data_IF_509238430103
#
_entry.id   IF_509238430103
#
_cell.length_a   1.000
_cell.length_b   1.000
_cell.length_c   1.000
_cell.angle_alpha   90.00
_cell.angle_beta   90.00
_cell.angle_gamma   90.00
#
_symmetry.space_group_name_H-M   'P 1'
#
loop_
_entity.id
_entity.type
_entity.pdbx_description
1 polymer ?
#
# COMPACT_ATOMS: atom_id res chain seq x y z
N UNK A 1 -11.73 -58.30 39.03
CA UNK A 1 -11.73 -56.68 39.28
C UNK A 1 -10.40 -56.59 38.71
N UNK A 2 -9.43 -57.01 39.07
CA UNK A 2 -8.17 -56.49 38.73
C UNK A 2 -7.38 -56.60 37.22
N UNK A 3 -8.48 -57.25 36.34
CA UNK A 3 -8.13 -56.88 34.84
C UNK A 3 -8.59 -55.96 34.27
N UNK A 4 -9.91 -55.16 34.73
CA UNK A 4 -10.81 -54.10 34.20
C UNK A 4 -9.74 -53.28 34.56
N UNK A 5 -9.41 -53.16 36.21
CA UNK A 5 -7.94 -51.61 36.57
C UNK A 5 -7.18 -51.97 35.66
N UNK A 6 -6.38 -52.73 35.28
CA UNK A 6 -5.21 -52.77 34.45
C UNK A 6 -5.59 -52.07 33.26
N UNK A 7 -6.35 -52.13 32.46
CA UNK A 7 -6.91 -51.96 31.13
C UNK A 7 -7.55 -50.74 31.28
N UNK A 8 -8.15 -49.91 31.97
CA UNK A 8 -8.49 -48.54 32.69
C UNK A 8 -7.04 -48.18 32.85
N UNK A 9 -6.09 -48.66 33.64
CA UNK A 9 -4.72 -47.84 33.58
C UNK A 9 -3.80 -47.78 32.31
N UNK A 10 -4.00 -48.59 31.71
CA UNK A 10 -3.17 -48.67 30.17
C UNK A 10 -4.16 -47.21 29.62
N UNK A 11 -5.74 -47.39 29.33
CA UNK A 11 -6.49 -46.61 28.88
C UNK A 11 -6.01 -44.95 28.92
N UNK A 12 -5.78 -44.97 30.42
CA UNK A 12 -5.23 -43.56 31.07
C UNK A 12 -3.97 -43.11 30.29
N UNK A 13 -3.22 -44.29 30.42
CA UNK A 13 -1.81 -43.32 29.86
C UNK A 13 -1.75 -43.40 28.92
N UNK A 14 -2.03 -43.80 27.62
CA UNK A 14 -2.54 -43.61 26.07
C UNK A 14 -2.76 -42.37 26.19
N UNK A 15 -3.91 -42.30 26.51
CA UNK A 15 -5.18 -40.63 26.67
C UNK A 15 -4.28 -39.64 26.94
N UNK A 16 -3.48 -39.71 28.52
CA UNK A 16 -2.57 -38.85 28.69
C UNK A 16 -1.50 -38.51 27.75
N UNK A 17 -0.72 -39.11 26.62
CA UNK A 17 0.20 -39.04 26.26
C UNK A 17 -0.06 -38.25 24.36
N UNK A 18 -1.20 -38.71 24.23
CA UNK A 18 -1.94 -37.93 23.49
C UNK A 18 -2.52 -36.97 23.79
N UNK A 19 -3.05 -36.48 24.65
CA UNK A 19 -3.31 -34.77 25.14
C UNK A 19 -1.43 -34.22 25.16
N UNK A 20 -0.54 -34.85 25.89
CA UNK A 20 0.68 -33.97 25.96
C UNK A 20 1.40 -33.86 24.27
N UNK A 21 0.58 -34.87 23.67
CA UNK A 21 1.18 -34.59 21.66
C UNK A 21 0.58 -33.54 21.42
N UNK A 22 -0.48 -33.83 21.81
CA UNK A 22 -1.63 -32.33 21.01
C UNK A 22 -0.84 -30.99 21.23
N UNK A 23 -0.73 -31.14 22.73
CA UNK A 23 -0.73 -29.69 23.70
C UNK A 23 0.99 -29.42 23.07
N UNK A 24 1.87 -30.40 22.65
CA UNK A 24 3.00 -29.96 22.49
C UNK A 24 3.26 -29.42 20.92
N UNK A 25 2.45 -29.97 20.54
CA UNK A 25 2.27 -29.72 18.52
C UNK A 25 2.10 -28.36 18.40
N UNK A 26 0.74 -27.87 19.00
CA UNK A 26 -0.33 -26.41 19.45
C UNK A 26 0.76 -25.58 19.50
N UNK A 27 2.09 -26.08 20.72
CA UNK A 27 3.09 -25.14 21.60
C UNK A 27 3.72 -24.75 20.04
N UNK A 28 4.39 -25.79 19.59
CA UNK A 28 5.22 -25.70 18.89
C UNK A 28 5.22 -24.63 17.12
N UNK A 29 3.77 -24.64 16.83
CA UNK A 29 2.76 -24.23 15.65
C UNK A 29 3.07 -22.64 16.41
N UNK A 30 2.49 -22.18 17.72
CA UNK A 30 2.16 -20.82 17.99
C UNK A 30 3.67 -19.89 18.04
N UNK A 31 4.64 -20.65 18.33
CA UNK A 31 5.94 -20.58 18.44
C UNK A 31 6.24 -20.24 17.19
N UNK A 32 5.94 -20.58 15.86
CA UNK A 32 6.84 -20.55 14.52
C UNK A 32 6.09 -19.43 14.37
N UNK A 33 4.70 -19.42 14.39
CA UNK A 33 4.10 -18.35 13.99
C UNK A 33 4.02 -16.48 14.47
N UNK A 34 4.33 -16.97 15.65
CA UNK A 34 4.89 -15.69 16.67
C UNK A 34 5.79 -14.92 16.00
N UNK A 35 6.97 -15.48 15.79
CA UNK A 35 8.10 -14.89 15.19
C UNK A 35 8.20 -14.00 14.06
N UNK A 36 7.48 -14.99 12.92
CA UNK A 36 7.78 -14.18 12.13
C UNK A 36 6.14 -13.20 11.57
N UNK A 37 4.99 -13.26 12.52
CA UNK A 37 4.63 -12.47 12.76
C UNK A 37 4.94 -10.44 13.58
N UNK A 38 5.68 -10.86 14.55
CA UNK A 38 6.75 -9.72 15.18
C UNK A 38 7.74 -9.34 14.76
N UNK A 39 8.61 -10.20 13.60
CA UNK A 39 9.34 -9.32 12.44
C UNK A 39 7.86 -8.38 11.22
N UNK A 40 7.12 -8.52 11.02
CA UNK A 40 6.67 -8.16 9.96
C UNK A 40 6.26 -6.93 10.35
N UNK A 41 5.30 -7.03 12.03
CA UNK A 41 4.83 -5.79 12.05
C UNK A 41 5.91 -4.54 12.86
N UNK A 42 7.19 -5.31 13.23
CA UNK A 42 8.11 -4.21 13.33
C UNK A 42 8.59 -3.25 12.19
N UNK A 43 8.57 -4.25 11.21
CA UNK A 43 9.29 -3.34 9.45
C UNK A 43 8.25 -2.74 9.25
N UNK A 44 6.74 -3.52 9.00
CA UNK A 44 5.31 -2.19 9.04
C UNK A 44 5.56 -1.06 9.69
N UNK A 45 5.48 -1.27 11.34
CA UNK A 45 5.70 0.23 12.01
C UNK A 45 6.61 1.32 11.79
N UNK A 46 7.82 0.57 11.44
CA UNK A 46 9.05 1.45 10.81
C UNK A 46 8.54 2.10 9.34
N UNK A 47 8.25 1.14 8.26
CA UNK A 47 8.28 1.89 6.67
C UNK A 47 6.56 2.68 7.17
N UNK A 48 5.89 2.68 8.13
CA UNK A 48 4.64 3.70 8.24
C UNK A 48 5.10 4.58 9.01
N UNK A 49 6.14 4.83 9.28
CA UNK A 49 7.05 5.94 10.27
C UNK A 49 7.76 6.79 9.07
N UNK A 50 8.30 5.92 8.42
CA UNK A 50 9.21 6.72 7.13
C UNK A 50 8.20 7.21 6.28
N UNK A 51 7.10 7.03 5.69
CA UNK A 51 6.06 7.20 4.89
C UNK A 51 5.19 8.30 5.08
N UNK A 52 4.72 8.17 6.71
CA UNK A 52 4.39 9.68 7.64
C UNK A 52 5.53 10.70 7.15
N UNK A 53 6.63 10.85 7.88
CA UNK A 53 7.89 11.68 7.28
C UNK A 53 7.82 12.00 6.29
N UNK A 54 8.15 11.36 5.21
CA UNK A 54 8.19 11.56 3.71
C UNK A 54 6.83 12.44 3.20
N UNK A 55 5.74 11.82 3.64
CA UNK A 55 4.35 12.95 3.42
C UNK A 55 4.17 14.09 4.43
N UNK A 56 5.06 14.19 5.23
CA UNK A 56 5.10 15.64 5.99
C UNK A 56 5.97 16.26 5.72
N UNK A 57 7.03 15.76 5.20
CA UNK A 57 8.87 16.40 4.35
C UNK A 57 7.77 17.00 2.95
N UNK A 58 7.26 16.92 2.22
CA UNK A 58 6.12 16.77 0.98
C UNK A 58 5.49 17.88 1.15
N UNK A 59 4.60 17.83 2.65
CA UNK A 59 3.52 18.65 2.54
C UNK A 59 4.50 20.05 3.25
N UNK A 60 5.44 20.05 4.13
CA UNK A 60 6.16 20.95 4.29
C UNK A 60 6.67 21.76 3.26
N UNK A 61 7.57 20.90 2.14
CA UNK A 61 7.99 21.88 1.28
C UNK A 61 7.04 22.34 0.08
N UNK A 62 5.34 21.61 0.12
CA UNK A 62 4.57 22.07 -0.41
C UNK A 62 3.82 23.81 0.10
N UNK A 63 4.04 23.78 1.36
CA UNK A 63 3.57 24.84 1.94
C UNK A 63 4.75 25.81 2.20
N UNK A 64 5.60 25.30 2.46
CA UNK A 64 6.95 26.67 2.12
C UNK A 64 7.17 27.37 0.55
N UNK A 65 6.29 26.19 -0.22
CA UNK A 65 6.34 26.89 -1.70
C UNK A 65 5.35 27.87 -2.09
N UNK A 66 3.88 27.87 -1.05
CA UNK A 66 2.70 28.10 -1.40
C UNK A 66 3.20 29.63 -0.40
N UNK A 67 3.42 29.70 0.17
CA UNK A 67 3.97 30.63 1.47
C UNK A 67 4.74 31.52 0.88
N UNK A 68 5.40 31.29 0.10
CA UNK A 68 6.49 32.37 -1.20
C UNK A 68 6.23 32.67 -2.36
N UNK A 69 5.02 31.97 -2.56
CA UNK A 69 3.68 32.52 -3.67
C UNK A 69 2.64 33.15 -3.53
N UNK A 70 2.03 33.06 -2.24
CA UNK A 70 1.52 33.96 -1.65
C UNK A 70 1.33 35.18 -1.13
N UNK A 71 2.79 35.48 -0.74
CA UNK A 71 3.48 36.49 -0.38
C UNK A 71 3.63 37.25 -2.00
N UNK A 72 3.09 37.24 -3.16
CA UNK A 72 3.47 37.77 -4.67
C UNK A 72 2.06 38.16 -5.45
N UNK A 73 0.99 36.78 -4.84
CA UNK A 73 -0.42 37.34 -4.82
C UNK A 73 -1.85 37.43 -4.39
N UNK A 74 -1.95 38.58 -4.19
CA UNK A 74 -3.29 38.77 -3.21
C UNK A 74 -4.43 38.33 -4.50
N UNK A 75 -5.06 37.01 -4.09
CA UNK A 75 -5.69 36.68 -4.90
C UNK A 75 -6.39 35.44 -3.60
N UNK A 76 -7.47 35.57 -2.82
CA UNK A 76 -7.75 34.71 -2.17
C UNK A 76 -8.73 33.29 -3.31
N UNK A 77 -8.17 32.24 -3.08
CA UNK A 77 -8.94 31.06 -3.41
C UNK A 77 -8.81 29.93 -2.77
N UNK A 78 -10.02 29.06 -2.38
CA UNK A 78 -10.04 28.03 -1.97
C UNK A 78 -9.16 26.74 -1.85
N UNK A 79 -8.79 26.18 -1.07
CA UNK A 79 -7.83 25.09 -1.12
C UNK A 79 -9.08 24.38 -2.19
N UNK A 80 -8.95 24.05 -3.65
CA UNK A 80 -10.19 22.66 -4.05
C UNK A 80 -10.40 21.64 -3.31
N UNK A 81 -11.06 21.22 -2.44
CA UNK A 81 -11.24 19.94 -2.30
C UNK A 81 -10.81 18.87 -2.95
N UNK A 82 -9.95 17.72 -3.52
CA UNK A 82 -9.52 16.51 -3.94
C UNK A 82 -10.51 16.31 -4.82
N UNK A 83 -10.66 16.12 -6.39
CA UNK A 83 -11.58 15.60 -7.07
C UNK A 83 -11.69 13.63 -6.59
N UNK A 84 -12.42 13.06 -6.87
CA UNK A 84 -12.67 11.75 -6.94
C UNK A 84 -11.59 11.50 -7.87
N UNK A 85 -11.59 11.55 -8.44
CA UNK A 85 -10.32 11.05 -9.67
C UNK A 85 -8.75 11.34 -8.80
N UNK A 86 -8.41 12.56 -8.60
CA UNK A 86 -7.18 12.83 -7.62
C UNK A 86 -7.07 12.13 -6.51
N UNK A 87 -7.90 11.93 -5.70
CA UNK A 87 -8.21 10.94 -4.80
C UNK A 87 -7.73 9.48 -5.04
N UNK A 88 -8.62 8.74 -6.03
CA UNK A 88 -8.08 7.70 -6.45
C UNK A 88 -6.91 7.31 -7.07
N UNK A 89 -6.15 8.59 -8.04
CA UNK A 89 -5.30 8.54 -8.39
C UNK A 89 -3.84 8.59 -7.26
N UNK A 90 -3.87 9.21 -6.30
CA UNK A 90 -2.76 9.20 -4.76
C UNK A 90 -3.61 7.73 -4.11
N UNK A 91 -4.48 7.13 -3.91
CA UNK A 91 -4.43 5.88 -2.93
C UNK A 91 -3.77 5.07 -3.54
N UNK A 92 -3.43 4.86 -5.31
CA UNK A 92 -3.57 3.90 -6.16
C UNK A 92 -1.93 3.67 -7.19
N UNK A 93 -1.11 4.92 -6.34
CA UNK A 93 -0.01 4.65 -7.35
C UNK A 93 0.92 3.76 -6.78
N UNK A 94 0.25 2.77 -5.88
CA UNK A 94 1.77 1.79 -4.86
C UNK A 94 1.52 0.22 -5.68
N UNK A 95 2.50 -0.23 -5.93
CA UNK A 95 3.02 -1.56 -6.54
C UNK A 95 3.82 -2.40 -5.69
N UNK A 96 3.68 -3.62 -5.92
CA UNK A 96 4.45 -4.79 -5.72
C UNK A 96 5.55 -5.24 -6.71
N UNK A 97 4.70 -4.92 -7.75
CA UNK A 97 5.34 -5.67 -9.14
C UNK A 97 5.23 -4.57 -10.22
N UNK A 98 6.32 -4.42 -11.05
CA UNK A 98 6.06 -3.83 -12.54
C UNK A 98 4.54 -4.56 -12.77
N UNK A 99 4.56 -5.74 -13.08
CA UNK A 99 3.17 -6.38 -13.76
C UNK A 99 1.53 -5.45 -13.24
N UNK A 100 1.45 -4.98 -12.34
CA UNK A 100 0.75 -4.02 -11.80
C UNK A 100 0.31 -2.86 -12.18
N UNK A 101 2.05 -2.06 -12.62
CA UNK A 101 1.55 -0.47 -13.03
C UNK A 101 1.11 -0.93 -14.77
N UNK A 102 0.26 0.06 -14.99
CA UNK A 102 -0.50 0.47 -15.98
C UNK A 102 -0.49 1.73 -16.71
N UNK A 103 -0.35 2.33 -17.25
CA UNK A 103 -0.54 3.65 -18.14
C UNK A 103 -2.32 4.03 -18.12
N UNK A 104 -2.51 4.93 -17.64
CA UNK A 104 -4.24 5.41 -17.89
C UNK A 104 -3.91 7.27 -18.18
N UNK A 105 -4.71 7.31 -19.24
CA UNK A 105 -4.83 8.63 -19.95
C UNK A 105 -6.42 8.91 -19.04
N UNK A 106 -5.88 10.10 -18.34
CA UNK A 106 -7.43 10.58 -17.44
C UNK A 106 -6.92 12.53 -17.83
N UNK A 107 -8.60 12.64 -18.11
CA UNK A 107 -9.04 13.82 -18.57
C UNK A 107 -9.62 14.77 -17.84
N UNK A 108 -8.89 15.89 -17.65
CA UNK A 108 -9.18 16.76 -16.38
C UNK A 108 -9.32 17.68 -17.26
N UNK A 109 -11.11 18.27 -17.37
CA UNK A 109 -11.55 19.20 -17.87
C UNK A 109 -10.86 19.05 -19.74
N UNK A 110 -10.20 20.54 -20.05
CA UNK A 110 -9.54 20.61 -21.30
C UNK A 110 -8.18 19.84 -21.34
N UNK A 111 -7.42 19.27 -20.46
CA UNK A 111 -6.60 18.46 -20.19
C UNK A 111 -6.36 17.07 -20.28
N UNK A 112 -5.28 16.44 -21.42
CA UNK A 112 -5.07 15.05 -21.35
C UNK A 112 -4.31 14.94 -20.71
N UNK A 113 -3.98 13.70 -19.44
CA UNK A 113 -2.68 13.36 -18.62
C UNK A 113 -2.59 12.05 -18.48
N UNK A 114 -1.41 11.41 -18.80
CA UNK A 114 -1.01 10.55 -18.55
C UNK A 114 -0.54 9.58 -16.96
N UNK A 115 -1.09 8.44 -16.52
CA UNK A 115 -0.47 8.32 -15.06
C UNK A 115 -0.40 6.89 -15.01
N UNK A 116 1.22 6.88 -14.41
CA UNK A 116 1.55 5.54 -14.36
C UNK A 116 0.74 5.01 -12.95
N UNK A 117 -0.43 3.94 -12.83
CA UNK A 117 -0.96 3.58 -11.58
C UNK A 117 -0.90 2.00 -11.62
N UNK A 118 -1.29 1.73 -10.51
CA UNK A 118 -1.66 -0.04 -10.37
C UNK A 118 -2.95 0.18 -10.75
N UNK A 119 -3.19 -1.38 -11.30
CA UNK A 119 -4.31 -1.88 -12.01
C UNK A 119 -5.33 -1.80 -11.30
N UNK A 120 -5.66 -1.51 -9.73
CA UNK A 120 -6.67 -0.84 -9.15
C UNK A 120 -7.46 0.01 -8.96
N UNK A 121 -6.24 1.15 -8.96
CA UNK A 121 -6.94 2.35 -9.46
C UNK A 121 -6.97 2.41 -11.13
N UNK A 122 -6.47 2.05 -12.09
CA UNK A 122 -7.32 1.79 -13.04
C UNK A 122 -8.53 1.25 -13.48
N UNK A 123 -8.86 0.69 -12.59
CA UNK A 123 -10.62 -0.30 -12.52
C UNK A 123 -11.34 0.85 -12.34
N UNK A 124 -11.02 1.38 -10.99
CA UNK A 124 -11.47 2.34 -10.29
C UNK A 124 -11.67 3.72 -11.18
N UNK A 125 -10.43 4.45 -12.02
CA UNK A 125 -10.79 5.73 -12.48
C UNK A 125 -12.21 5.41 -13.71
N UNK A 126 -11.59 4.05 -14.33
CA UNK A 126 -12.59 3.48 -15.74
C UNK A 126 -14.23 3.41 -14.97
N UNK A 127 -14.60 3.73 -14.01
CA UNK A 127 -15.69 3.23 -12.91
C UNK A 127 -16.39 4.74 -12.22
N UNK A 128 -15.41 5.91 -12.98
CA UNK A 128 -15.86 6.73 -12.17
C UNK A 128 -16.39 7.84 -13.46
N UNK A 129 -17.36 8.83 -13.15
CA UNK A 129 -17.70 9.59 -13.93
C UNK A 129 -16.72 10.91 -15.06
N UNK A 130 -16.32 11.38 -15.55
CA UNK A 130 -16.09 12.59 -15.78
C UNK A 130 -15.55 13.93 -15.07
N UNK A 131 -14.93 14.61 -13.98
CA UNK A 131 -15.02 15.56 -13.31
C UNK A 131 -14.15 16.61 -14.36
N UNK A 132 -14.85 17.89 -14.36
CA UNK A 132 -14.74 19.13 -14.90
C UNK A 132 -13.06 19.41 -14.11
N UNK A 133 -12.35 19.00 -13.64
CA UNK A 133 -11.72 19.24 -12.74
C UNK A 133 -10.70 19.36 -12.78
N UNK A 134 -9.95 20.67 -12.95
CA UNK A 134 -8.62 21.18 -14.19
C UNK A 134 -7.04 20.76 -12.82
N UNK A 135 -6.11 20.30 -13.66
CA UNK A 135 -4.78 20.25 -13.18
C UNK A 135 -4.12 20.91 -14.05
N UNK A 136 -3.09 21.62 -13.18
CA UNK A 136 -2.12 22.99 -13.90
C UNK A 136 -1.67 22.22 -13.99
N UNK A 137 -0.84 21.23 -14.58
CA UNK A 137 0.25 20.20 -15.10
C UNK A 137 0.40 18.71 -15.38
N UNK A 138 0.57 18.00 -16.17
CA UNK A 138 0.38 16.82 -16.50
C UNK A 138 1.90 16.63 -16.16
N UNK A 139 2.26 15.23 -15.45
CA UNK A 139 3.79 14.59 -15.49
C UNK A 139 4.24 15.02 -17.02
N UNK A 140 5.40 14.51 -17.29
CA UNK A 140 6.32 14.30 -17.91
C UNK A 140 6.72 13.41 -18.30
N UNK A 141 6.93 12.10 -19.31
CA UNK A 141 7.27 11.06 -19.24
C UNK A 141 8.44 11.15 -20.54
N UNK A 142 9.74 10.54 -20.24
CA UNK A 142 10.38 10.10 -21.23
C UNK A 142 10.15 9.13 -22.20
N UNK A 143 10.35 9.57 -24.08
CA UNK A 143 9.73 8.97 -24.83
C UNK A 143 10.31 7.67 -24.82
N UNK A 144 11.20 6.62 -24.41
CA UNK A 144 11.70 5.74 -24.16
C UNK A 144 11.98 5.03 -22.58
N UNK A 145 10.40 5.24 -22.72
CA UNK A 145 10.56 4.63 -20.76
C UNK A 145 9.46 3.05 -20.39
N UNK A 146 9.97 2.96 -19.65
CA UNK A 146 8.99 1.13 -19.41
C UNK A 146 8.08 1.96 -18.11
N UNK A 147 7.22 1.10 -17.85
CA UNK A 147 6.51 1.20 -16.90
C UNK A 147 7.30 0.15 -15.72
N UNK A 148 7.74 0.51 -14.37
CA UNK A 148 8.17 0.03 -13.58
C UNK A 148 7.76 0.08 -12.13
N UNK A 149 8.27 -0.58 -11.03
CA UNK A 149 7.40 -0.51 -9.56
C UNK A 149 9.05 0.15 -9.20
N UNK A 150 9.26 1.04 -9.01
CA UNK A 150 10.07 1.86 -8.18
C UNK A 150 9.85 2.11 -6.70
N UNK A 151 10.76 1.95 -5.47
CA UNK A 151 10.27 2.34 -4.14
C UNK A 151 8.86 1.83 -3.80
N UNK A 152 8.19 0.77 -4.38
CA UNK A 152 6.53 0.63 -4.54
C UNK A 152 5.71 1.55 -5.05
N UNK A 153 6.00 2.68 -5.93
CA UNK A 153 5.31 3.34 -6.67
C UNK A 153 5.61 2.76 -8.28
N UNK A 154 4.37 2.97 -8.99
CA UNK A 154 4.25 2.95 -10.44
C UNK A 154 4.79 4.43 -10.97
N UNK A 155 5.77 4.13 -11.49
CA UNK A 155 6.82 4.98 -12.18
C UNK A 155 7.11 4.80 -13.61
N UNK A 156 7.87 5.23 -14.20
CA UNK A 156 8.42 5.57 -15.54
C UNK A 156 10.12 4.82 -15.47
N UNK A 157 10.89 3.97 -15.72
CA UNK A 157 12.13 3.71 -15.93
C UNK A 157 12.43 3.49 -16.92
N UNK A 158 14.18 4.71 -17.27
CA UNK A 158 14.78 4.80 -18.58
C UNK A 158 14.75 2.94 -18.87
N UNK A 159 14.73 2.33 -20.21
CA UNK A 159 15.05 1.09 -20.87
C UNK A 159 16.82 0.89 -20.58
N UNK A 160 17.29 2.16 -20.30
CA UNK A 160 19.34 2.08 -20.09
C UNK A 160 19.49 1.59 -19.09
N UNK A 161 19.24 1.52 -17.59
CA UNK A 161 19.66 1.80 -16.52
C UNK A 161 18.98 0.92 -15.60
#
# INVERSE_FOLDING_TARGET
MLKWLTITLIAVVVFITILLGLGYLLKEHEIATTHLKQQLDQERAAQKSKEKRNKYRLNTIIETSLVKVAAKTNTLTSKPLPSVKQKILLENLTCSSKKQCVLVNISFGELACAFAINTIGASLLAKTAEEVNSVIKCPRYPNNSQLSCQHNLCTYSNINN
#
